data_IF_143013783888
#
_entry.id   IF_143013783888
#
_cell.length_a   1.000
_cell.length_b   1.000
_cell.length_c   1.000
_cell.angle_alpha   90.00
_cell.angle_beta   90.00
_cell.angle_gamma   90.00
#
_symmetry.space_group_name_H-M   'P 1'
#
loop_
_entity.id
_entity.type
_entity.pdbx_description
1 polymer ?
#
# COMPACT_ATOMS: atom_id res chain seq x y z
N UNK A 1 1.47 76.58 -1.56
CA UNK A 1 2.05 75.90 -1.85
C UNK A 1 1.64 74.77 -2.75
N UNK A 2 1.60 74.73 -4.43
CA UNK A 2 0.89 73.47 -4.93
C UNK A 2 1.57 72.40 -5.33
N UNK A 3 1.77 71.43 -4.27
CA UNK A 3 2.10 70.17 -4.72
C UNK A 3 1.96 69.48 -6.93
N UNK A 4 3.12 69.68 -6.94
CA UNK A 4 3.32 69.03 -8.63
C UNK A 4 2.63 67.28 -8.23
N UNK A 5 1.63 67.06 -8.40
CA UNK A 5 1.17 65.60 -8.84
C UNK A 5 2.67 64.85 -9.93
N UNK A 6 3.27 64.20 -9.30
CA UNK A 6 3.98 63.46 -10.52
C UNK A 6 3.73 62.29 -11.06
N UNK A 7 3.33 62.41 -12.62
CA UNK A 7 2.67 61.31 -13.27
C UNK A 7 3.83 60.30 -12.98
N UNK A 8 3.00 58.73 -13.67
CA UNK A 8 4.33 57.36 -14.13
C UNK A 8 4.55 57.45 -14.81
N UNK A 9 5.78 57.03 -15.56
CA UNK A 9 6.64 57.07 -16.74
C UNK A 9 5.89 56.10 -17.05
N UNK A 10 6.11 56.15 -18.65
CA UNK A 10 6.25 54.61 -19.63
C UNK A 10 7.04 53.32 -19.40
N UNK A 11 8.26 54.06 -18.32
CA UNK A 11 9.47 52.89 -17.63
C UNK A 11 8.98 52.13 -16.87
N UNK A 12 8.65 52.48 -15.98
CA UNK A 12 8.13 52.32 -14.77
C UNK A 12 6.77 51.35 -14.78
N UNK A 13 5.61 51.74 -15.70
CA UNK A 13 4.87 51.16 -16.22
C UNK A 13 5.24 49.63 -16.73
N UNK A 14 6.51 49.72 -18.34
CA UNK A 14 6.71 48.39 -18.69
C UNK A 14 7.60 47.65 -17.49
N UNK A 15 8.70 48.30 -16.84
CA UNK A 15 9.15 47.76 -15.48
C UNK A 15 8.00 46.81 -14.45
N UNK A 16 6.90 47.60 -14.14
CA UNK A 16 6.18 46.90 -13.28
C UNK A 16 5.32 45.69 -13.77
N UNK A 17 4.78 45.66 -15.45
CA UNK A 17 4.33 44.56 -16.27
C UNK A 17 5.70 43.45 -16.24
N UNK A 18 6.51 43.96 -16.29
CA UNK A 18 7.63 42.96 -16.48
C UNK A 18 7.61 42.07 -15.15
N UNK A 19 7.89 42.98 -14.01
CA UNK A 19 7.91 41.79 -12.71
C UNK A 19 6.71 41.20 -12.45
N UNK A 20 5.57 41.71 -12.92
CA UNK A 20 4.36 41.40 -12.80
C UNK A 20 3.68 40.42 -13.36
N UNK A 21 4.49 40.19 -14.85
CA UNK A 21 4.61 38.92 -15.52
C UNK A 21 5.38 37.65 -15.01
N UNK A 22 6.79 37.84 -14.67
CA UNK A 22 7.38 36.68 -14.22
C UNK A 22 6.86 36.19 -12.66
N UNK A 23 6.01 37.26 -11.65
CA UNK A 23 5.84 36.53 -10.32
C UNK A 23 4.06 35.92 -10.81
N UNK A 24 3.34 36.05 -12.26
CA UNK A 24 2.49 34.94 -12.48
C UNK A 24 2.98 34.32 -13.32
N UNK A 25 4.12 33.64 -13.78
CA UNK A 25 4.66 32.20 -14.42
C UNK A 25 5.35 31.49 -13.01
N UNK A 26 5.62 32.49 -11.92
CA UNK A 26 6.16 31.33 -10.93
C UNK A 26 4.84 30.98 -10.15
N UNK A 27 3.67 31.86 -10.26
CA UNK A 27 2.59 31.34 -9.77
C UNK A 27 1.83 30.04 -10.38
N UNK A 28 1.48 30.53 -11.40
CA UNK A 28 1.10 29.43 -12.46
C UNK A 28 2.21 28.00 -12.43
N UNK A 29 3.23 28.01 -12.26
CA UNK A 29 4.40 26.84 -11.94
C UNK A 29 4.10 26.17 -10.73
N UNK A 30 3.97 27.13 -9.81
CA UNK A 30 4.07 26.81 -8.31
C UNK A 30 2.72 25.59 -8.13
N UNK A 31 1.62 26.35 -8.56
CA UNK A 31 0.00 25.94 -8.83
C UNK A 31 0.40 24.73 -9.36
N UNK A 32 0.47 24.38 -10.76
CA UNK A 32 1.22 23.24 -11.21
C UNK A 32 1.85 21.86 -10.37
N UNK A 33 2.94 22.23 -9.74
CA UNK A 33 3.42 21.87 -9.28
C UNK A 33 2.93 21.01 -7.63
N UNK A 34 1.73 21.75 -7.07
CA UNK A 34 1.43 21.31 -6.42
C UNK A 34 -0.51 20.09 -6.53
N UNK A 35 -0.34 20.66 -7.80
CA UNK A 35 -1.18 19.62 -8.61
C UNK A 35 -0.70 18.34 -8.57
N UNK A 36 0.50 18.46 -9.23
CA UNK A 36 1.16 16.77 -8.98
C UNK A 36 1.49 16.41 -7.67
N UNK A 37 1.77 16.90 -6.78
CA UNK A 37 2.74 16.89 -5.20
C UNK A 37 0.39 15.79 -5.13
N UNK A 38 -0.31 16.48 -5.38
CA UNK A 38 -1.56 16.08 -4.69
C UNK A 38 -2.23 14.66 -5.18
N UNK A 39 -1.64 14.52 -6.55
CA UNK A 39 -2.07 13.20 -6.86
C UNK A 39 -1.07 12.42 -6.95
N UNK A 40 0.10 12.54 -6.29
CA UNK A 40 1.54 11.68 -5.79
C UNK A 40 0.52 11.12 -4.16
N UNK A 41 0.63 12.06 -3.49
CA UNK A 41 -0.21 11.59 -2.30
C UNK A 41 -1.66 10.94 -2.56
N UNK A 42 -2.19 11.04 -2.99
CA UNK A 42 -3.53 10.16 -3.54
C UNK A 42 -3.54 8.70 -4.25
N UNK A 43 -2.22 8.85 -5.25
CA UNK A 43 -1.43 7.38 -5.20
C UNK A 43 -0.58 6.68 -4.38
N UNK A 44 0.22 7.24 -3.20
CA UNK A 44 0.48 6.65 -2.39
C UNK A 44 -0.50 6.19 -1.36
N UNK A 45 -1.87 6.75 -0.95
CA UNK A 45 -2.78 6.10 -0.08
C UNK A 45 -3.61 5.18 -0.46
N UNK A 46 -3.62 5.43 -2.18
CA UNK A 46 -4.60 4.51 -2.55
C UNK A 46 -3.73 2.82 -2.42
N UNK A 47 -2.67 3.16 -3.38
CA UNK A 47 -1.36 1.90 -3.43
C UNK A 47 -1.17 1.38 -1.51
N UNK A 48 -1.50 1.86 -0.65
CA UNK A 48 -0.73 1.66 0.98
C UNK A 48 -2.74 0.99 1.16
N UNK A 49 -3.82 1.32 0.60
CA UNK A 49 -5.21 0.36 1.11
C UNK A 49 -5.17 -0.62 0.19
N UNK A 50 -4.51 -1.00 -1.23
CA UNK A 50 -3.86 -2.19 -2.22
C UNK A 50 -3.46 -3.28 -0.89
N UNK A 51 -2.12 -2.52 -0.54
CA UNK A 51 -1.18 -3.48 0.36
C UNK A 51 -1.73 -3.67 1.50
N UNK A 52 -2.01 -3.09 2.21
CA UNK A 52 -3.43 -3.30 3.22
C UNK A 52 -4.05 -4.72 2.84
N UNK A 53 -5.26 -4.42 2.02
CA UNK A 53 -5.86 -5.36 1.55
C UNK A 53 -5.58 -6.57 1.73
N UNK A 54 -4.31 -6.58 0.71
CA UNK A 54 -3.54 -7.89 0.40
C UNK A 54 -3.05 -8.41 1.76
N UNK A 55 -2.56 -7.65 2.47
CA UNK A 55 -1.45 -8.23 3.59
C UNK A 55 -2.82 -9.05 4.93
N UNK A 56 -4.27 -8.62 4.69
CA UNK A 56 -4.78 -8.90 5.33
C UNK A 56 -5.28 -9.86 4.38
N UNK A 57 -5.99 -10.29 3.29
CA UNK A 57 -5.55 -11.75 2.62
C UNK A 57 -5.29 -12.69 3.06
N UNK A 58 -3.63 -12.45 3.13
CA UNK A 58 -2.68 -13.02 3.60
C UNK A 58 -2.85 -13.75 5.33
N UNK A 59 -2.95 -12.99 5.97
CA UNK A 59 -3.27 -13.04 7.22
C UNK A 59 -4.67 -13.93 7.67
N UNK A 60 -5.43 -13.94 7.02
CA UNK A 60 -6.96 -14.76 7.06
C UNK A 60 -6.94 -15.55 6.43
N UNK A 61 -6.02 -16.04 5.21
CA UNK A 61 -5.83 -16.96 4.55
C UNK A 61 -5.95 -18.71 5.48
N UNK A 62 -6.65 -19.22 4.89
CA UNK A 62 -6.98 -20.98 6.09
C UNK A 62 -5.78 -21.69 6.02
N UNK A 63 -5.20 -21.50 4.61
CA UNK A 63 -3.79 -22.48 4.39
C UNK A 63 -2.87 -21.49 4.95
N UNK A 64 -1.23 -21.97 5.85
CA UNK A 64 -0.33 -21.37 5.93
C UNK A 64 0.51 -20.68 4.54
N UNK A 65 0.83 -19.22 4.16
CA UNK A 65 1.02 -19.02 2.95
C UNK A 65 2.17 -19.38 2.50
N UNK A 66 2.00 -20.44 1.67
CA UNK A 66 3.79 -20.39 0.86
C UNK A 66 4.80 -18.97 0.73
N UNK A 67 6.01 -19.47 1.10
CA UNK A 67 7.00 -18.76 0.61
C UNK A 67 7.29 -19.25 -1.10
N UNK A 68 7.48 -18.08 -1.59
CA UNK A 68 7.26 -17.30 -3.31
C UNK A 68 7.06 -16.30 -3.21
N UNK A 69 7.23 -16.04 -4.62
CA UNK A 69 6.32 -14.58 -5.22
C UNK A 69 5.06 -14.64 -5.87
N UNK A 70 3.90 -14.10 -5.27
CA UNK A 70 2.99 -14.05 -6.00
C UNK A 70 3.00 -12.35 -6.51
N UNK A 71 2.12 -12.13 -8.11
CA UNK A 71 1.62 -11.09 -8.16
C UNK A 71 0.61 -10.82 -9.04
N UNK A 72 -0.63 -10.52 -8.72
CA UNK A 72 -2.10 -9.84 -9.56
C UNK A 72 -1.88 -8.48 -9.95
N UNK A 73 -2.78 -8.38 -10.77
CA UNK A 73 -4.01 -7.10 -10.53
C UNK A 73 -4.75 -6.29 -9.77
N UNK A 74 -5.35 -5.41 -9.88
CA UNK A 74 -6.35 -4.94 -8.75
C UNK A 74 -7.07 -4.06 -9.32
N UNK A 75 -8.27 -3.69 -9.10
CA UNK A 75 -9.05 -1.98 -9.60
C UNK A 75 -9.43 -1.54 -8.58
N UNK A 76 -8.71 -0.49 -8.13
CA UNK A 76 -9.19 0.45 -6.83
C UNK A 76 -9.41 1.91 -6.82
N UNK A 77 -10.25 2.31 -6.71
CA UNK A 77 -10.43 4.17 -7.14
C UNK A 77 -10.46 4.30 -8.54
N UNK A 78 -11.24 3.48 -9.45
CA UNK A 78 -11.06 3.39 -10.82
C UNK A 78 -9.94 3.94 -11.64
N UNK A 79 -8.40 3.13 -10.83
CA UNK A 79 -7.48 2.34 -11.61
C UNK A 79 -7.24 1.14 -11.46
N UNK A 80 -6.22 0.97 -12.21
CA UNK A 80 -5.87 -0.68 -12.04
C UNK A 80 -4.46 -0.66 -11.26
N UNK A 81 -3.92 -1.41 -10.59
CA UNK A 81 -2.56 -1.69 -9.77
C UNK A 81 -2.24 -3.01 -9.83
N UNK A 82 -1.13 -3.20 -10.18
CA UNK A 82 -0.50 -4.49 -9.83
C UNK A 82 0.04 -4.30 -9.08
N UNK A 83 0.26 -5.00 -8.01
CA UNK A 83 0.60 -5.78 -6.85
C UNK A 83 1.87 -7.05 -7.04
N UNK A 84 2.68 -6.95 -5.57
CA UNK A 84 3.39 -8.29 -5.74
C UNK A 84 3.84 -8.47 -4.55
N UNK A 85 3.74 -9.68 -3.79
CA UNK A 85 3.71 -10.21 -2.65
C UNK A 85 5.11 -11.08 -2.64
N UNK A 86 5.94 -10.58 -1.82
CA UNK A 86 7.15 -11.77 -1.90
C UNK A 86 7.08 -12.33 -0.08
N UNK A 87 6.43 -13.63 -0.19
CA UNK A 87 6.80 -14.45 0.80
C UNK A 87 8.17 -14.99 1.30
N UNK A 88 8.58 -14.91 2.82
CA UNK A 88 10.13 -15.07 2.88
C UNK A 88 10.00 -16.46 4.26
N UNK A 89 10.89 -16.91 4.15
CA UNK A 89 10.73 -17.71 5.37
C UNK A 89 11.49 -17.01 6.24
N UNK A 90 11.13 -16.98 7.68
CA UNK A 90 11.69 -16.33 9.21
C UNK A 90 12.97 -17.37 9.89
N UNK A 91 13.56 -17.13 10.72
CA UNK A 91 14.13 -17.99 11.65
C UNK A 91 12.89 -18.80 12.39
N UNK A 92 11.80 -18.18 12.49
CA UNK A 92 10.84 -18.99 13.35
C UNK A 92 10.16 -19.61 12.52
N UNK A 93 9.75 -20.88 12.45
CA UNK A 93 8.84 -21.47 11.61
C UNK A 93 7.76 -21.03 11.43
N UNK A 94 7.22 -20.61 12.62
CA UNK A 94 6.14 -20.60 12.89
C UNK A 94 5.67 -18.80 12.16
N UNK A 95 6.71 -17.93 12.05
CA UNK A 95 6.80 -16.99 11.33
C UNK A 95 6.80 -16.88 9.83
N UNK A 96 6.66 -15.79 9.19
CA UNK A 96 7.06 -15.51 7.30
C UNK A 96 6.81 -14.05 7.50
N UNK A 97 7.94 -14.06 6.61
CA UNK A 97 8.08 -12.21 6.07
C UNK A 97 6.69 -12.31 5.15
N UNK A 98 6.31 -11.19 4.79
CA UNK A 98 5.71 -10.88 3.28
C UNK A 98 5.69 -9.45 3.51
N UNK A 99 6.40 -9.25 2.17
CA UNK A 99 6.69 -7.62 1.35
C UNK A 99 5.84 -7.64 0.66
N UNK A 100 4.93 -6.41 0.23
CA UNK A 100 3.96 -6.19 -0.59
C UNK A 100 4.38 -5.03 -1.13
N UNK A 101 4.63 -4.83 -2.40
CA UNK A 101 4.75 -3.84 -3.53
C UNK A 101 3.71 -3.86 -4.10
N UNK A 102 3.49 -2.02 -4.63
CA UNK A 102 2.13 -2.01 -5.53
C UNK A 102 3.15 -1.08 -6.41
N UNK A 103 2.14 -1.41 -7.48
CA UNK A 103 3.01 -0.16 -9.04
C UNK A 103 1.48 0.49 -9.47
N UNK A 104 1.54 1.32 -9.98
CA UNK A 104 0.81 1.86 -10.96
C UNK A 104 0.87 1.25 -12.08
N UNK A 105 -0.03 0.96 -12.73
CA UNK A 105 -0.19 0.79 -14.12
C UNK A 105 -0.58 1.56 -15.22
N UNK A 106 0.33 1.40 -16.26
CA UNK A 106 -0.31 2.71 -17.21
C UNK A 106 -1.65 2.05 -18.14
N UNK A 107 -2.45 3.02 -18.43
CA UNK A 107 -3.89 2.79 -18.68
C UNK A 107 -3.41 2.68 -20.00
N UNK A 108 -2.70 2.58 -20.70
CA UNK A 108 -2.22 2.81 -22.35
C UNK A 108 -1.44 1.24 -22.60
N UNK A 109 -1.00 1.16 -21.98
CA UNK A 109 0.17 -0.13 -22.08
C UNK A 109 -0.33 -1.27 -21.21
N UNK A 110 -0.98 -0.82 -20.28
CA UNK A 110 -1.27 -2.28 -19.13
C UNK A 110 -0.13 -2.76 -18.40
N UNK A 111 1.25 -1.88 -18.57
CA UNK A 111 2.05 -2.14 -17.70
C UNK A 111 2.28 -1.58 -16.52
N UNK A 112 2.99 -2.51 -15.30
CA UNK A 112 3.18 -1.91 -14.49
C UNK A 112 4.39 -0.76 -14.20
N UNK A 113 4.44 0.31 -14.03
CA UNK A 113 5.39 1.07 -13.97
C UNK A 113 6.94 0.83 -13.26
N UNK A 114 8.25 0.71 -13.46
CA UNK A 114 9.57 0.53 -13.10
C UNK A 114 9.51 0.19 -11.53
N UNK A 115 8.95 1.25 -10.85
CA UNK A 115 9.11 1.77 -9.54
C UNK A 115 7.66 1.43 -8.97
N UNK A 116 8.05 1.10 -7.58
CA UNK A 116 6.99 0.64 -6.77
C UNK A 116 6.33 1.86 -5.95
N UNK A 117 5.30 2.40 -6.24
CA UNK A 117 4.72 3.56 -5.53
C UNK A 117 4.77 3.24 -3.64
N UNK A 118 4.45 2.13 -3.57
CA UNK A 118 4.11 1.16 -1.76
C UNK A 118 5.07 0.47 -1.78
N UNK A 119 5.86 0.08 -0.52
CA UNK A 119 6.24 -1.66 -0.24
C UNK A 119 5.74 -0.87 1.48
N UNK A 120 4.70 -2.31 1.96
CA UNK A 120 4.29 -2.79 2.71
C UNK A 120 5.18 -4.29 3.46
N UNK A 121 5.77 -3.81 4.36
CA UNK A 121 6.51 -5.23 5.17
C UNK A 121 5.56 -5.37 6.17
N UNK A 122 5.36 -6.90 6.41
CA UNK A 122 4.58 -7.74 7.42
C UNK A 122 4.78 -8.61 8.36
N UNK A 123 4.79 -8.97 8.64
CA UNK A 123 4.83 -10.35 9.50
C UNK A 123 3.11 -11.23 9.52
N UNK A 124 3.74 -12.90 8.95
CA UNK A 124 1.99 -13.45 9.38
C UNK A 124 2.84 -14.47 10.41
N UNK A 125 1.87 -14.83 11.59
CA UNK A 125 1.87 -15.73 12.15
C UNK A 125 1.49 -16.97 12.01
N UNK A 126 1.42 -18.33 12.55
CA UNK A 126 0.54 -19.65 12.57
C UNK A 126 -0.07 -19.40 13.80
N UNK A 127 -1.10 -19.42 13.95
CA UNK A 127 -1.96 -19.68 14.76
C UNK A 127 -2.00 -21.20 14.90
N UNK A 128 -1.39 -22.24 15.94
CA UNK A 128 -2.17 -23.37 16.14
C UNK A 128 -3.61 -23.32 15.98
N UNK A 129 -3.90 -24.04 14.95
CA UNK A 129 -5.34 -24.65 15.02
C UNK A 129 -5.46 -25.75 16.17
N UNK A 130 -6.39 -24.77 17.02
CA UNK A 130 -7.30 -25.47 17.94
C UNK A 130 -7.97 -26.80 17.91
N UNK A 131 -6.68 -27.68 18.60
CA UNK A 131 -7.25 -29.38 18.14
C UNK A 131 -8.56 -29.70 17.96
N UNK A 132 -9.06 -30.33 17.18
CA UNK A 132 -9.84 -30.67 17.07
C UNK A 132 -10.79 -31.35 17.76
N UNK A 133 -11.79 -31.24 18.40
CA UNK A 133 -12.43 -31.55 19.69
C UNK A 133 -12.38 -33.25 19.63
N UNK A 134 -12.37 -33.69 17.63
CA UNK A 134 -12.85 -34.96 17.27
C UNK A 134 -11.53 -36.16 17.86
N UNK A 135 -9.81 -34.90 18.40
CA UNK A 135 -8.81 -36.00 18.70
C UNK A 135 -9.00 -36.07 19.99
N UNK A 136 -10.08 -35.41 20.84
CA UNK A 136 -10.12 -35.74 22.04
C UNK A 136 -10.95 -36.85 22.86
N UNK A 137 -11.92 -37.18 21.97
CA UNK A 137 -13.07 -38.36 21.84
C UNK A 137 -12.54 -39.47 21.48
N UNK A 138 -11.52 -39.87 20.25
CA UNK A 138 -11.15 -41.11 20.28
C UNK A 138 -10.17 -41.43 21.57
N UNK A 139 -9.62 -40.88 22.67
CA UNK A 139 -8.69 -41.15 23.54
C UNK A 139 -9.54 -41.25 24.85
N UNK A 140 -11.02 -40.96 24.84
CA UNK A 140 -12.07 -41.64 26.09
C UNK A 140 -12.11 -42.94 26.12
N UNK A 141 -12.16 -43.62 24.78
CA UNK A 141 -12.99 -44.73 24.35
C UNK A 141 -11.49 -45.90 25.11
N UNK A 142 -10.33 -45.67 25.10
CA UNK A 142 -9.45 -46.50 25.45
C UNK A 142 -9.39 -46.64 26.90
N UNK A 143 -9.76 -46.14 27.79
CA UNK A 143 -9.56 -46.27 28.75
C UNK A 143 -10.72 -47.06 30.05
N UNK A 144 -11.70 -47.73 29.43
CA UNK A 144 -12.39 -48.64 29.76
C UNK A 144 -12.34 -50.48 30.17
N UNK A 145 -11.20 -50.69 30.11
CA UNK A 145 -11.20 -52.16 29.63
C UNK A 145 -9.96 -53.03 30.65
N UNK A 146 -9.72 -52.85 31.98
CA UNK A 146 -8.95 -53.31 32.78
C UNK A 146 -9.76 -53.67 34.32
N UNK A 147 -10.93 -54.09 34.68
CA UNK A 147 -11.15 -54.64 35.85
C UNK A 147 -11.84 -56.07 36.05
N UNK A 148 -11.60 -56.92 36.56
CA UNK A 148 -12.33 -58.07 36.85
C UNK A 148 -11.82 -59.32 35.53
N UNK A 149 -10.92 -60.51 36.35
CA UNK A 149 -11.48 -61.60 36.13
C UNK A 149 -11.14 -62.56 37.39
N UNK A 150 -12.09 -62.74 37.56
CA UNK A 150 -12.26 -63.51 38.76
C UNK A 150 -12.37 -65.18 37.98
N UNK A 151 -11.15 -65.81 38.38
CA UNK A 151 -11.47 -67.48 38.74
C UNK A 151 -10.20 -67.93 39.08
#
# INVERSE_FOLDING_TARGET
>A
MKSAARGFTLIEVLIALAVLAIALVAFVSAGAQNADYATYIRDRTIAQWVARNQLVTYQIAADWPRVGTQADDVRMADQTWHWVATIQASPDPQVRRVDIRVYTVDPETGQPADDAVMLLSGFLTQHPKAASNEDRAGRADNNGGVAGSRN
#
